data_IF_700587764196
#
_entry.id   IF_700587764196
#
_cell.length_a   1.000
_cell.length_b   1.000
_cell.length_c   1.000
_cell.angle_alpha   90.00
_cell.angle_beta   90.00
_cell.angle_gamma   90.00
#
_symmetry.space_group_name_H-M   'P 1'
#
loop_
_entity.id
_entity.type
_entity.pdbx_description
1 polymer ?
#
# COMPACT_ATOMS: atom_id res chain seq x y z
N UNK A 1 -26.92 -4.13 -18.02
CA UNK A 1 -27.40 -2.93 -18.51
C UNK A 1 -27.08 -2.36 -19.50
N UNK A 2 -25.83 -1.43 -19.23
CA UNK A 2 -24.80 -0.10 -19.84
C UNK A 2 -24.07 -1.62 -20.61
N UNK A 3 -23.21 -2.98 -19.91
CA UNK A 3 -22.63 -3.74 -20.58
C UNK A 3 -23.06 -4.48 -21.79
N UNK A 4 -24.17 -4.80 -21.88
CA UNK A 4 -25.07 -5.10 -22.58
C UNK A 4 -25.45 -4.61 -23.70
N UNK A 5 -25.85 -3.44 -23.27
CA UNK A 5 -26.79 -2.73 -24.41
C UNK A 5 -26.13 -1.79 -24.84
N UNK A 6 -25.09 -0.94 -24.41
CA UNK A 6 -24.54 0.51 -25.01
C UNK A 6 -22.88 0.31 -25.22
N UNK A 7 -21.83 -0.82 -24.53
CA UNK A 7 -21.08 -0.58 -24.25
C UNK A 7 -20.65 -2.13 -26.02
N UNK A 8 -21.37 -2.94 -25.94
CA UNK A 8 -21.92 -4.26 -27.24
C UNK A 8 -22.29 -3.46 -28.45
N UNK A 9 -22.88 -2.30 -28.43
CA UNK A 9 -22.52 -1.35 -29.86
C UNK A 9 -21.24 -0.69 -30.41
N UNK A 10 -20.95 -0.09 -29.33
CA UNK A 10 -19.81 0.55 -29.11
C UNK A 10 -18.23 -0.58 -29.53
N UNK A 11 -18.62 -1.51 -28.69
CA UNK A 11 -17.75 -2.25 -29.57
C UNK A 11 -17.61 -3.40 -31.04
N UNK A 12 -19.19 -2.97 -31.66
CA UNK A 12 -18.99 -2.94 -32.95
C UNK A 12 -18.54 -1.96 -33.98
N UNK A 13 -17.77 -1.18 -33.09
CA UNK A 13 -17.57 0.51 -33.94
C UNK A 13 -16.17 0.54 -33.96
N UNK A 14 -15.21 -0.08 -33.25
CA UNK A 14 -13.53 -0.93 -32.98
C UNK A 14 -13.07 -1.14 -34.72
N UNK A 15 -11.97 -0.61 -34.57
CA UNK A 15 -11.34 -1.26 -35.71
C UNK A 15 -10.47 -2.64 -35.55
N UNK A 16 -10.63 -3.14 -34.63
CA UNK A 16 -9.91 -3.94 -34.08
C UNK A 16 -11.44 -5.16 -32.93
N UNK A 17 -12.24 -6.07 -34.31
CA UNK A 17 -13.28 -6.60 -33.79
C UNK A 17 -12.97 -7.82 -32.70
N UNK A 18 -13.10 -7.76 -31.39
CA UNK A 18 -12.64 -8.72 -30.12
C UNK A 18 -13.56 -9.97 -30.19
N UNK A 19 -13.24 -11.13 -30.33
CA UNK A 19 -14.02 -12.14 -30.65
C UNK A 19 -14.09 -12.70 -29.44
N UNK A 20 -14.42 -14.21 -29.69
CA UNK A 20 -14.69 -15.28 -28.17
C UNK A 20 -13.61 -16.06 -28.40
N UNK A 21 -12.92 -16.21 -29.88
CA UNK A 21 -11.67 -16.76 -30.42
C UNK A 21 -10.15 -16.18 -29.78
N UNK A 22 -10.66 -15.14 -29.70
CA UNK A 22 -9.21 -14.07 -28.98
C UNK A 22 -9.43 -14.34 -27.65
N UNK A 23 -10.50 -14.83 -26.95
CA UNK A 23 -10.74 -15.55 -25.31
C UNK A 23 -10.18 -16.87 -24.88
N UNK A 24 -9.36 -17.07 -24.93
CA UNK A 24 -8.80 -18.35 -24.72
C UNK A 24 -9.50 -18.98 -23.05
N UNK A 25 -10.78 -19.17 -23.07
CA UNK A 25 -10.96 -19.59 -21.86
C UNK A 25 -10.32 -21.37 -21.23
N UNK A 26 -9.60 -21.80 -22.20
CA UNK A 26 -8.72 -22.79 -21.52
C UNK A 26 -7.16 -22.39 -20.59
N UNK A 27 -6.78 -21.19 -20.91
CA UNK A 27 -5.67 -20.38 -21.00
C UNK A 27 -6.06 -19.59 -18.85
N UNK A 28 -7.42 -19.67 -18.99
CA UNK A 28 -7.88 -18.45 -17.84
C UNK A 28 -8.12 -19.62 -16.99
N UNK A 29 -8.62 -20.94 -17.21
CA UNK A 29 -9.01 -22.26 -16.24
C UNK A 29 -7.39 -22.62 -15.86
N UNK A 30 -6.34 -22.48 -16.92
CA UNK A 30 -5.36 -22.76 -16.32
C UNK A 30 -4.43 -22.29 -15.36
N UNK A 31 -4.92 -20.97 -15.47
CA UNK A 31 -4.07 -19.81 -14.95
C UNK A 31 -4.88 -20.09 -13.44
N UNK A 32 -6.12 -20.17 -13.38
CA UNK A 32 -6.93 -20.66 -12.06
C UNK A 32 -6.70 -21.93 -11.43
N UNK A 33 -6.13 -23.02 -12.14
CA UNK A 33 -5.99 -24.01 -11.71
C UNK A 33 -5.03 -24.29 -9.97
N UNK A 34 -3.99 -23.33 -10.16
CA UNK A 34 -3.56 -23.30 -9.07
C UNK A 34 -4.19 -22.72 -7.99
N UNK A 35 -5.09 -22.26 -7.85
CA UNK A 35 -6.06 -21.79 -6.92
C UNK A 35 -6.85 -22.75 -6.52
N UNK A 36 -7.77 -23.79 -7.61
CA UNK A 36 -8.28 -24.46 -7.09
C UNK A 36 -8.17 -26.16 -6.77
N UNK A 37 -9.26 -26.72 -5.99
CA UNK A 37 -8.63 -28.00 -5.23
C UNK A 37 -7.61 -28.68 -5.94
N UNK A 38 -6.68 -29.07 -5.07
CA UNK A 38 -5.53 -29.40 -5.58
C UNK A 38 -4.21 -28.91 -6.38
N UNK A 39 -4.14 -28.03 -6.37
CA UNK A 39 -3.63 -26.83 -6.92
C UNK A 39 -2.81 -26.25 -5.37
N UNK A 40 -1.61 -25.62 -5.96
CA UNK A 40 -0.47 -24.78 -4.96
C UNK A 40 -1.40 -24.05 -3.63
N UNK A 41 -2.13 -23.35 -4.15
CA UNK A 41 -2.95 -22.57 -3.12
C UNK A 41 -4.23 -22.49 -2.93
N UNK A 42 -4.60 -24.16 -2.98
CA UNK A 42 -5.84 -24.59 -2.59
C UNK A 42 -6.36 -23.99 -1.37
N UNK A 43 -5.61 -24.19 -0.50
CA UNK A 43 -5.71 -23.53 0.79
C UNK A 43 -5.98 -22.22 1.27
N UNK A 44 -5.34 -21.04 0.18
CA UNK A 44 -5.98 -19.80 -0.19
C UNK A 44 -7.63 -19.42 -0.12
N UNK A 45 -8.07 -19.82 -1.74
CA UNK A 45 -9.41 -18.99 -1.82
C UNK A 45 -10.22 -20.02 -1.84
N UNK A 46 -10.33 -21.10 -1.20
CA UNK A 46 -11.35 -21.92 -0.57
C UNK A 46 -11.84 -22.13 0.69
N UNK A 47 -11.78 -20.85 1.18
CA UNK A 47 -12.35 -20.98 2.52
C UNK A 47 -13.34 -21.06 2.56
N UNK A 48 -14.66 -21.77 3.34
CA UNK A 48 -15.84 -22.03 3.83
C UNK A 48 -16.31 -20.63 4.35
N UNK A 49 -15.29 -20.38 5.38
CA UNK A 49 -16.09 -18.73 6.21
C UNK A 49 -15.76 -17.34 4.86
N UNK A 50 -16.87 -16.80 5.31
CA UNK A 50 -16.89 -15.33 4.57
C UNK A 50 -16.48 -14.46 5.79
N UNK A 51 -15.07 -14.07 5.84
CA UNK A 51 -14.93 -12.89 6.94
C UNK A 51 -15.50 -11.38 6.75
N UNK A 52 -16.50 -10.81 7.18
CA UNK A 52 -16.97 -9.32 6.92
C UNK A 52 -16.06 -8.64 7.48
N UNK A 53 -14.98 -7.80 6.85
CA UNK A 53 -13.84 -7.01 7.20
C UNK A 53 -14.44 -5.81 7.95
N UNK A 54 -15.77 -5.59 6.84
CA UNK A 54 -16.06 -3.76 7.00
C UNK A 54 -16.50 -3.78 8.58
N UNK A 55 -16.96 -4.21 9.31
CA UNK A 55 -17.75 -4.28 10.97
C UNK A 55 -16.23 -4.04 11.66
N UNK A 56 -15.20 -4.44 11.07
CA UNK A 56 -14.01 -4.86 12.48
C UNK A 56 -13.04 -3.71 12.51
N UNK A 57 -13.03 -2.77 13.39
CA UNK A 57 -12.59 -2.01 14.13
C UNK A 57 -10.44 -1.98 14.01
N UNK A 58 -10.31 -3.36 14.70
CA UNK A 58 -8.68 -3.46 14.05
C UNK A 58 -8.36 -4.82 13.15
N UNK A 59 -7.52 -4.80 12.37
CA UNK A 59 -7.01 -5.45 11.37
C UNK A 59 -5.70 -5.30 11.00
N UNK A 60 -5.18 -6.35 11.53
CA UNK A 60 -3.92 -6.30 11.42
C UNK A 60 -3.74 -7.53 9.78
N UNK A 61 -2.99 -7.36 9.10
CA UNK A 61 -2.48 -8.21 7.62
C UNK A 61 -1.21 -8.49 7.82
N UNK A 62 -0.88 -9.79 8.37
CA UNK A 62 0.57 -10.22 8.57
C UNK A 62 0.73 -10.58 6.80
N UNK A 63 1.93 -10.07 6.44
CA UNK A 63 2.57 -9.77 5.17
C UNK A 63 4.03 -10.42 4.81
N UNK A 64 4.78 -10.48 5.87
CA UNK A 64 6.27 -10.88 5.88
C UNK A 64 6.17 -12.45 5.05
N UNK A 65 5.04 -12.92 5.60
CA UNK A 65 5.46 -14.95 4.98
C UNK A 65 5.20 -14.79 3.24
N UNK A 66 4.15 -13.71 2.88
CA UNK A 66 3.94 -13.16 1.42
C UNK A 66 5.17 -12.52 0.54
N UNK A 67 5.68 -11.62 1.13
CA UNK A 67 6.34 -10.54 0.81
C UNK A 67 7.11 -10.95 -0.62
N UNK A 68 7.79 -11.98 -0.67
CA UNK A 68 8.59 -12.64 -1.67
C UNK A 68 7.84 -13.10 -2.18
N UNK A 69 7.09 -13.52 -2.25
CA UNK A 69 6.13 -14.35 -3.13
C UNK A 69 5.40 -13.73 -4.29
N UNK A 70 5.82 -13.38 -5.97
CA UNK A 70 5.26 -13.30 -7.19
C UNK A 70 4.50 -13.36 -7.56
N UNK A 71 3.55 -14.12 -6.92
CA UNK A 71 2.17 -14.76 -7.42
C UNK A 71 1.17 -14.08 -5.96
N UNK A 72 2.11 -14.84 -5.05
CA UNK A 72 0.61 -14.06 -3.93
C UNK A 72 0.75 -12.56 -3.36
N UNK A 73 1.79 -12.35 -3.20
CA UNK A 73 1.81 -11.11 -2.98
C UNK A 73 0.97 -9.71 -3.45
N UNK A 74 1.24 -9.91 -5.20
CA UNK A 74 0.25 -8.08 -5.69
C UNK A 74 -1.41 -9.45 -5.16
N UNK A 75 -2.03 -10.55 -5.00
CA UNK A 75 -2.77 -10.94 -5.12
C UNK A 75 -3.55 -10.18 -3.50
N UNK A 76 -2.34 -10.72 -2.33
CA UNK A 76 -3.16 -10.01 -0.71
C UNK A 76 -2.62 -8.50 -0.83
N UNK A 77 -2.17 -8.13 -1.54
CA UNK A 77 -2.03 -6.73 -1.38
C UNK A 77 -3.33 -6.04 -2.33
N UNK A 78 -3.59 -6.46 -3.37
CA UNK A 78 -4.93 -5.85 -3.65
C UNK A 78 -6.53 -6.38 -2.93
N UNK A 79 -6.16 -7.19 -1.98
CA UNK A 79 -7.36 -7.84 -0.89
C UNK A 79 -7.13 -6.66 -0.03
N UNK A 80 -6.09 -6.10 0.22
CA UNK A 80 -5.72 -5.26 1.28
C UNK A 80 -6.35 -3.71 1.21
N UNK A 81 -5.93 -2.94 -0.34
CA UNK A 81 -6.23 -1.98 -0.48
C UNK A 81 -8.10 -2.53 -0.65
N UNK A 82 -8.31 -2.92 -1.38
CA UNK A 82 -10.00 -3.51 -1.81
C UNK A 82 -10.84 -3.31 -0.10
N UNK A 83 -10.55 -4.15 0.66
CA UNK A 83 -10.74 -3.85 2.03
C UNK A 83 -10.75 -2.65 2.81
N UNK A 84 -9.91 -1.56 2.70
CA UNK A 84 -9.72 -0.43 2.90
C UNK A 84 -10.47 1.02 2.01
N UNK A 85 -10.32 0.72 0.56
CA UNK A 85 -11.42 0.92 -0.08
C UNK A 85 -12.84 1.05 0.39
N UNK A 86 -13.08 -0.13 0.62
CA UNK A 86 -14.54 -0.36 1.02
C UNK A 86 -14.69 0.51 2.29
N UNK A 87 -14.08 0.49 2.94
CA UNK A 87 -14.41 1.08 4.75
C UNK A 87 -14.21 2.13 4.21
N UNK A 88 -13.18 3.22 3.52
CA UNK A 88 -13.17 4.37 3.20
C UNK A 88 -14.61 5.09 2.98
N UNK A 89 -14.93 3.96 1.77
CA UNK A 89 -16.40 4.82 0.87
C UNK A 89 -17.85 4.29 1.74
N UNK A 90 -18.15 2.94 2.61
CA UNK A 90 -19.30 3.00 3.17
C UNK A 90 -19.10 3.18 4.75
N UNK A 91 -18.13 3.47 5.81
CA UNK A 91 -17.98 3.86 6.80
C UNK A 91 -18.02 5.47 6.92
N UNK A 92 -18.94 6.18 6.93
CA UNK A 92 -18.92 7.93 6.85
C UNK A 92 -19.21 8.16 8.38
N UNK A 93 -18.26 9.13 8.40
CA UNK A 93 -17.99 9.74 10.12
C UNK A 93 -17.27 9.09 10.96
N UNK A 94 -16.56 8.01 10.26
CA UNK A 94 -15.89 7.00 11.35
C UNK A 94 -14.34 7.00 10.98
N UNK A 95 -13.13 7.71 11.91
CA UNK A 95 -12.22 7.69 11.35
C UNK A 95 -11.27 6.03 11.13
N UNK A 96 -10.54 6.62 9.71
CA UNK A 96 -9.78 5.08 8.83
C UNK A 96 -8.40 5.49 9.22
N UNK A 97 -7.72 4.33 10.17
CA UNK A 97 -6.39 4.57 9.26
C UNK A 97 -5.76 3.18 8.98
N UNK A 98 -4.82 3.55 7.93
CA UNK A 98 -4.06 2.41 7.34
C UNK A 98 -2.40 3.00 7.31
N UNK A 99 -2.11 1.73 8.14
CA UNK A 99 -0.25 1.92 9.00
C UNK A 99 0.31 0.55 7.75
N UNK A 100 1.49 0.90 7.06
CA UNK A 100 2.18 0.06 6.68
C UNK A 100 3.27 0.35 7.47
N UNK A 101 3.74 -0.59 7.86
CA UNK A 101 5.15 -1.03 8.54
C UNK A 101 6.04 -1.90 7.77
N UNK A 102 6.91 -1.47 7.14
CA UNK A 102 8.23 -2.09 6.49
C UNK A 102 8.25 -2.58 5.05
N UNK A 103 7.07 -2.76 4.58
CA UNK A 103 5.95 -3.56 3.52
C UNK A 103 6.24 -2.47 2.13
N UNK A 104 6.58 -1.41 2.61
CA UNK A 104 6.10 -0.06 1.85
C UNK A 104 7.05 -0.51 0.13
N UNK A 105 7.86 -1.06 0.55
CA UNK A 105 9.13 -1.21 -1.14
C UNK A 105 8.02 -2.58 -1.72
N UNK A 106 7.48 -3.23 -0.75
CA UNK A 106 6.73 -4.42 -1.94
C UNK A 106 5.58 -4.02 -2.40
N UNK A 107 4.97 -2.76 -1.29
CA UNK A 107 3.38 -2.49 -1.98
C UNK A 107 3.94 -1.28 -2.76
N UNK A 108 4.67 -0.68 -3.41
CA UNK A 108 4.97 0.31 -4.00
C UNK A 108 6.04 -0.15 -5.36
N UNK A 109 5.51 -1.30 -6.05
CA UNK A 109 5.45 -1.76 -7.31
C UNK A 109 5.06 -0.95 -8.51
N UNK A 110 5.17 -0.98 -9.37
CA UNK A 110 5.08 -0.08 -10.53
C UNK A 110 3.02 -0.12 -10.60
N UNK A 111 2.85 -1.18 -10.94
CA UNK A 111 1.43 -1.33 -10.93
C UNK A 111 0.52 -0.95 -9.58
N UNK A 112 1.51 -0.70 -8.25
CA UNK A 112 0.92 -0.28 -6.63
C UNK A 112 1.14 1.65 -6.93
N UNK A 113 1.98 1.51 -7.24
CA UNK A 113 2.50 3.12 -7.31
C UNK A 113 1.03 4.25 -7.26
N UNK A 114 0.77 3.52 -8.27
CA UNK A 114 -1.21 4.90 -8.63
C UNK A 114 -1.81 4.48 -7.36
N UNK A 115 -2.27 3.70 -6.74
CA UNK A 115 -3.19 2.99 -5.49
C UNK A 115 -2.42 3.98 -4.62
N UNK A 116 -0.68 3.76 -4.19
CA UNK A 116 -0.34 4.49 -2.99
C UNK A 116 -0.60 5.77 -3.09
N UNK A 117 -0.68 6.45 -4.60
CA UNK A 117 -0.79 8.13 -4.83
C UNK A 117 -2.27 8.19 -4.44
N UNK A 118 -3.34 7.23 -5.53
CA UNK A 118 -4.64 7.89 -4.92
C UNK A 118 -4.97 8.15 -3.73
N UNK A 119 -4.29 6.68 -2.37
CA UNK A 119 -5.00 6.19 -1.40
C UNK A 119 -4.15 7.98 -0.91
N UNK A 120 -2.81 8.77 -0.72
CA UNK A 120 -2.91 9.66 -0.03
C UNK A 120 -3.41 10.73 -0.67
N UNK A 121 -3.59 10.62 -1.75
CA UNK A 121 -4.65 12.09 -2.39
C UNK A 121 -6.03 11.88 -2.07
N UNK A 122 -6.85 10.69 -1.65
CA UNK A 122 -8.26 10.69 -1.11
C UNK A 122 -8.21 10.68 0.28
N UNK A 123 -7.23 9.71 1.16
CA UNK A 123 -8.13 8.92 2.20
C UNK A 123 -8.50 10.29 3.34
N UNK A 124 -7.75 11.51 3.01
CA UNK A 124 -8.52 12.81 4.04
C UNK A 124 -9.84 12.82 3.50
N UNK A 125 -9.96 12.65 2.32
CA UNK A 125 -11.46 13.05 2.20
C UNK A 125 -12.66 12.37 2.73
N UNK A 126 -11.96 11.40 3.10
CA UNK A 126 -13.00 9.97 3.97
C UNK A 126 -12.76 10.49 5.26
N UNK A 127 -12.31 11.24 6.15
CA UNK A 127 -11.84 11.15 7.36
C UNK A 127 -10.72 9.93 7.94
N UNK A 128 -9.97 9.69 6.80
CA UNK A 128 -9.37 8.60 7.22
C UNK A 128 -7.23 9.48 7.25
N UNK A 129 -6.59 8.26 7.41
CA UNK A 129 -5.18 8.77 7.53
C UNK A 129 -4.38 7.07 7.12
N UNK A 130 -3.16 7.95 6.24
CA UNK A 130 -2.16 6.51 5.73
C UNK A 130 -1.07 7.04 6.54
N UNK A 131 -0.19 6.51 7.24
CA UNK A 131 0.89 6.15 7.91
C UNK A 131 1.74 4.98 7.40
N UNK A 132 2.97 5.43 6.84
CA UNK A 132 3.99 4.23 6.77
C UNK A 132 5.36 4.86 7.37
N UNK A 133 5.37 3.88 8.13
CA UNK A 133 6.84 3.28 8.81
C UNK A 133 8.10 2.85 8.01
N UNK A 134 9.11 3.38 8.22
CA UNK A 134 10.56 2.52 7.55
C UNK A 134 11.44 3.25 8.88
N UNK A 135 12.49 1.76 8.88
CA UNK A 135 13.69 2.31 9.19
C UNK A 135 14.97 2.61 8.41
N UNK A 136 14.68 2.17 6.92
CA UNK A 136 15.43 2.96 5.99
C UNK A 136 14.76 3.87 5.41
N UNK A 137 15.61 5.31 6.05
CA UNK A 137 15.30 6.55 5.16
C UNK A 137 15.74 6.63 3.49
N UNK A 138 16.70 6.42 3.78
CA UNK A 138 17.46 6.44 1.91
C UNK A 138 16.36 5.59 1.28
N UNK A 139 16.00 4.54 1.26
CA UNK A 139 15.11 3.62 0.39
C UNK A 139 13.96 4.50 0.41
N UNK A 140 13.14 5.49 1.20
CA UNK A 140 11.99 6.15 1.00
C UNK A 140 12.69 7.45 -0.15
N UNK A 141 13.91 7.91 0.00
CA UNK A 141 14.18 9.15 -0.73
C UNK A 141 14.78 8.59 -2.28
N UNK A 142 15.09 7.44 -2.30
CA UNK A 142 15.31 7.14 -3.18
C UNK A 142 14.39 6.59 -4.80
N UNK A 143 13.27 6.87 -4.20
CA UNK A 143 12.08 6.25 -4.58
C UNK A 143 11.28 7.31 -5.26
N UNK A 144 11.20 7.89 -6.55
CA UNK A 144 10.46 8.79 -7.35
C UNK A 144 8.72 8.85 -6.82
N UNK A 145 8.64 7.52 -6.85
CA UNK A 145 6.74 7.37 -6.51
C UNK A 145 6.61 7.76 -5.30
N UNK A 146 7.71 7.16 -4.29
CA UNK A 146 8.04 7.26 -2.51
C UNK A 146 7.70 8.78 -2.14
N UNK A 147 9.14 9.50 -2.88
CA UNK A 147 8.88 10.79 -2.82
C UNK A 147 7.46 11.52 -2.75
N UNK A 148 7.04 11.51 -4.24
CA UNK A 148 6.00 12.43 -4.93
C UNK A 148 4.48 12.02 -4.00
N UNK A 149 4.22 10.57 -3.69
CA UNK A 149 3.10 10.19 -3.27
C UNK A 149 2.95 10.26 -1.61
N UNK A 150 4.07 9.81 -0.78
CA UNK A 150 3.87 9.85 0.25
C UNK A 150 4.79 10.75 1.01
N UNK A 151 6.00 11.41 0.80
CA UNK A 151 6.59 12.92 1.58
C UNK A 151 5.58 13.81 1.28
N UNK A 152 5.99 14.11 -0.30
CA UNK A 152 5.33 15.36 -0.43
C UNK A 152 3.95 15.51 -0.25
N UNK A 153 2.72 14.52 0.10
CA UNK A 153 1.81 14.19 0.77
C UNK A 153 1.37 13.95 2.09
N UNK A 154 2.05 14.27 3.37
CA UNK A 154 2.37 13.90 4.37
C UNK A 154 2.02 15.54 4.81
N UNK A 155 1.33 15.89 6.02
CA UNK A 155 1.92 17.25 6.31
C UNK A 155 2.23 16.73 7.61
N UNK A 156 2.58 15.74 8.62
CA UNK A 156 2.81 15.18 9.32
C UNK A 156 4.02 14.31 9.18
N UNK A 157 5.44 14.57 10.05
CA UNK A 157 6.32 13.72 9.47
C UNK A 157 6.93 13.60 11.04
N UNK A 158 7.29 12.37 11.94
CA UNK A 158 7.69 11.86 12.68
C UNK A 158 8.95 11.19 12.67
N UNK A 159 10.31 12.06 13.19
CA UNK A 159 12.00 11.72 13.18
C UNK A 159 11.72 11.50 14.38
N UNK A 160 12.37 10.05 14.71
CA UNK A 160 13.10 9.22 15.73
C UNK A 160 14.72 9.75 15.74
N UNK A 161 15.57 8.98 16.34
CA UNK A 161 16.44 8.99 16.22
C UNK A 161 17.27 8.61 15.16
N UNK A 162 18.26 9.56 14.40
CA UNK A 162 18.91 9.11 12.80
C UNK A 162 19.92 9.33 13.12
N UNK A 163 20.88 9.46 14.18
CA UNK A 163 22.09 9.47 14.49
C UNK A 163 23.00 8.93 12.97
N UNK A 164 22.45 7.18 12.86
CA UNK A 164 23.02 5.90 12.35
C UNK A 164 22.91 6.86 10.85
N UNK A 165 22.25 8.10 9.98
CA UNK A 165 22.35 8.88 8.86
C UNK A 165 23.34 9.84 9.16
N UNK A 166 24.12 10.27 9.91
CA UNK A 166 24.73 11.64 11.12
C UNK A 166 25.92 11.84 9.28
N UNK A 167 26.06 10.87 8.25
CA UNK A 167 27.52 11.42 7.45
C UNK A 167 26.09 11.39 6.06
N UNK A 168 24.62 11.11 6.14
CA UNK A 168 23.91 11.32 4.61
C UNK A 168 22.90 12.68 4.78
N UNK A 169 22.94 13.14 6.20
CA UNK A 169 21.34 13.60 6.91
C UNK A 169 21.59 15.11 6.17
N UNK A 170 22.35 15.47 4.83
CA UNK A 170 22.15 16.68 4.49
C UNK A 170 21.30 16.38 3.27
N UNK A 171 21.16 15.29 2.51
CA UNK A 171 19.79 15.11 2.02
C UNK A 171 18.15 14.62 2.32
N UNK A 172 18.91 14.15 3.30
CA UNK A 172 17.33 13.88 4.34
C UNK A 172 16.45 15.34 4.66
N UNK A 173 17.75 16.17 5.03
CA UNK A 173 17.23 17.67 5.38
C UNK A 173 16.48 18.22 4.19
N UNK A 174 17.54 18.46 3.09
CA UNK A 174 16.94 18.94 1.62
C UNK A 174 15.38 18.23 1.51
N UNK A 175 15.14 17.03 1.79
CA UNK A 175 14.24 16.01 0.90
C UNK A 175 13.40 16.96 2.24
N UNK A 176 12.81 16.60 3.62
CA UNK A 176 12.00 16.53 4.33
C UNK A 176 11.80 18.71 4.59
N UNK A 177 12.80 19.50 4.36
CA UNK A 177 13.01 20.67 4.38
C UNK A 177 12.87 21.64 6.15
N UNK A 178 13.89 20.41 6.60
CA UNK A 178 14.29 20.90 7.61
C UNK A 178 15.19 21.76 8.01
N UNK A 179 14.85 22.50 8.93
CA UNK A 179 16.57 23.78 9.25
C UNK A 179 17.18 23.11 9.77
N UNK A 180 18.60 23.77 9.93
CA UNK A 180 19.84 23.30 11.05
C UNK A 180 19.27 23.15 12.00
N UNK A 181 18.79 23.77 12.65
CA UNK A 181 18.18 24.00 14.07
C UNK A 181 17.33 22.39 14.40
N UNK A 182 16.36 21.79 13.49
CA UNK A 182 15.72 20.86 13.39
C UNK A 182 16.82 19.62 13.08
N UNK A 183 17.78 19.60 12.51
CA UNK A 183 18.61 18.77 11.86
C UNK A 183 19.96 18.37 13.45
N UNK A 184 20.02 19.17 14.22
CA UNK A 184 20.94 19.36 15.70
C UNK A 184 19.65 18.69 16.22
N UNK A 185 18.38 19.14 16.49
CA UNK A 185 17.48 18.56 17.83
C UNK A 185 17.43 16.93 17.27
N UNK A 186 17.08 16.71 16.33
CA UNK A 186 17.16 15.36 15.63
C UNK A 186 17.93 14.81 15.98
N UNK A 187 19.43 14.44 15.44
CA UNK A 187 20.63 13.79 16.27
C UNK A 187 20.90 14.07 17.39
N UNK A 188 20.10 14.61 18.58
CA UNK A 188 20.12 15.16 19.49
C UNK A 188 19.50 14.25 20.53
N UNK A 189 18.59 13.73 20.09
CA UNK A 189 17.74 12.31 20.29
C UNK A 189 18.60 11.41 21.09
N UNK A 190 18.25 11.36 22.38
CA UNK A 190 18.77 10.22 23.07
C UNK A 190 20.36 10.64 24.06
N UNK A 191 20.69 11.78 23.49
CA UNK A 191 22.33 12.22 23.96
C UNK A 191 22.11 12.48 25.69
N UNK A 192 20.95 13.02 26.40
CA UNK A 192 20.65 13.29 27.40
C UNK A 192 20.00 12.71 28.20
N UNK A 193 19.75 11.36 28.20
CA UNK A 193 18.83 10.23 29.13
C UNK A 193 19.50 9.69 30.41
N UNK A 194 18.11 10.62 31.56
CA UNK A 194 19.02 10.37 32.97
C UNK A 194 18.98 8.61 33.06
N UNK A 195 20.42 8.69 33.29
CA UNK A 195 21.00 7.34 33.83
C UNK A 195 19.94 6.70 34.38
N UNK A 196 19.02 6.75 35.07
CA UNK A 196 18.04 6.47 36.09
C UNK A 196 16.58 5.86 35.93
N UNK A 197 16.32 6.08 34.71
CA UNK A 197 15.34 5.97 34.04
C UNK A 197 15.06 5.12 32.68
N UNK A 198 14.16 4.18 33.03
CA UNK A 198 14.25 2.87 31.78
C UNK A 198 12.88 3.99 30.55
N UNK A 199 13.79 4.28 29.56
CA UNK A 199 13.05 4.64 28.66
C UNK A 199 12.93 3.84 27.47
#
# INVERSE_FOLDING_TARGET
EYLRDVYREDMGKREIEVTLSDFNINNLLTTLKQYYRGGRYDFLLNSDKNIDLLSKRFIVFEIDAVKDNKDLFPVVTIIIMEAFINKMRRLKGIRKMILIEEAWKAIASANMADYIKYLYKTVRKFFGEAIVVTQEVDDIIQSPIVKESIINNSDCKILLDQRKYMTKFDGIQAMLGLSEKEKSQILSINQNNDPNRLY
#
